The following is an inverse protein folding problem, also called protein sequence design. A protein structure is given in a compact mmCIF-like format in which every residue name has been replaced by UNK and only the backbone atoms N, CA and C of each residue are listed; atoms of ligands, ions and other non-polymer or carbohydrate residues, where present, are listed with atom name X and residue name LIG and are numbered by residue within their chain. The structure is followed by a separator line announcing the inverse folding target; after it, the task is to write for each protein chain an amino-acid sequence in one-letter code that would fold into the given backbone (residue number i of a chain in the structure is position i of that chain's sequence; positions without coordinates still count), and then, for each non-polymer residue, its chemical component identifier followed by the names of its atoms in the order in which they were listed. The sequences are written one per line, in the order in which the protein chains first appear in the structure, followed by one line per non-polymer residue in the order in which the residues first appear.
data_IF_716537085704
#
_entry.id   IF_716537085704
#
_cell.length_a   1.000
_cell.length_b   1.000
_cell.length_c   1.000
_cell.angle_alpha   90.00
_cell.angle_beta   90.00
_cell.angle_gamma   90.00
#
_symmetry.space_group_name_H-M   'P 1'
#
loop_
_entity.id
_entity.type
_entity.pdbx_description
1 polymer ?
#
# COMPACT_ATOMS: atom_id res chain seq x y z
N UNK A 1 7.65 -38.34 9.48
CA UNK A 1 7.37 -37.13 10.28
C UNK A 1 8.18 -36.59 9.67
N UNK A 2 7.17 -34.99 9.21
CA UNK A 2 7.68 -33.80 7.96
C UNK A 2 7.34 -32.84 9.76
N UNK A 3 9.31 -32.64 9.62
CA UNK A 3 10.06 -31.64 10.83
C UNK A 3 9.07 -30.08 10.04
N UNK A 4 8.43 -29.85 11.24
CA UNK A 4 7.85 -28.72 11.11
C UNK A 4 8.97 -27.78 11.63
N UNK A 5 9.20 -26.81 10.49
CA UNK A 5 10.52 -25.98 10.46
C UNK A 5 10.01 -24.82 11.14
N UNK A 6 10.75 -24.57 11.72
CA UNK A 6 10.22 -23.40 13.03
C UNK A 6 10.33 -21.81 12.61
N UNK A 7 9.65 -21.21 13.08
CA UNK A 7 9.07 -20.08 12.19
C UNK A 7 9.89 -19.04 12.33
N UNK A 8 10.97 -18.53 11.27
CA UNK A 8 11.31 -17.81 11.16
C UNK A 8 10.80 -16.63 10.79
N UNK A 9 10.73 -15.88 11.69
CA UNK A 9 10.33 -14.28 11.36
C UNK A 9 10.41 -13.45 10.50
N UNK A 10 12.31 -13.80 10.68
CA UNK A 10 13.31 -12.94 9.34
C UNK A 10 13.24 -13.79 8.32
N UNK A 11 13.23 -12.92 7.05
CA UNK A 11 13.58 -13.32 5.77
C UNK A 11 15.02 -13.68 5.61
N UNK A 12 15.64 -14.72 4.62
CA UNK A 12 16.86 -14.80 4.59
C UNK A 12 17.79 -13.55 3.88
N UNK A 13 17.23 -12.35 3.83
CA UNK A 13 18.11 -11.15 3.37
C UNK A 13 17.96 -10.74 1.97
N UNK A 14 17.26 -12.08 1.03
CA UNK A 14 16.95 -12.04 -0.32
C UNK A 14 16.30 -11.01 -0.76
N UNK A 15 16.31 -9.95 -1.63
CA UNK A 15 15.93 -8.79 -2.79
C UNK A 15 14.65 -9.44 -2.90
N UNK A 16 14.86 -10.68 -3.75
CA UNK A 16 13.80 -10.99 -4.81
C UNK A 16 12.48 -11.93 -3.86
N UNK A 17 11.55 -11.36 -3.80
CA UNK A 17 10.41 -11.92 -3.61
C UNK A 17 9.25 -12.49 -4.58
N UNK A 18 8.98 -13.58 -4.95
CA UNK A 18 8.47 -14.04 -5.91
C UNK A 18 6.90 -13.81 -5.62
N UNK A 19 6.07 -13.59 -6.53
CA UNK A 19 4.49 -13.68 -6.83
C UNK A 19 4.29 -14.70 -5.67
N UNK A 20 3.11 -14.51 -4.66
CA UNK A 20 2.62 -15.63 -4.12
C UNK A 20 3.43 -16.23 -2.71
N UNK A 21 4.26 -15.46 -2.74
CA UNK A 21 5.30 -15.87 -1.41
C UNK A 21 4.43 -15.52 -0.15
N UNK A 22 4.09 -16.18 0.36
CA UNK A 22 3.62 -15.86 1.75
C UNK A 22 4.68 -16.03 3.04
N UNK A 23 4.43 -15.02 3.99
CA UNK A 23 5.19 -14.86 5.03
C UNK A 23 4.62 -14.43 6.85
N UNK A 24 5.11 -14.82 7.95
CA UNK A 24 4.79 -14.75 9.34
C UNK A 24 4.30 -13.44 9.14
N UNK A 25 2.96 -12.69 10.16
CA UNK A 25 3.29 -11.63 10.44
C UNK A 25 3.95 -11.16 12.08
N UNK A 26 5.41 -10.65 12.14
CA UNK A 26 5.60 -11.04 13.68
C UNK A 26 4.74 -9.93 14.75
N UNK A 27 3.87 -9.46 14.06
CA UNK A 27 2.75 -9.02 15.22
C UNK A 27 1.79 -10.05 16.06
N UNK A 28 0.99 -10.20 14.47
CA UNK A 28 -0.69 -11.16 14.62
C UNK A 28 -0.03 -12.75 14.04
N UNK A 29 1.25 -13.26 13.73
CA UNK A 29 1.59 -14.85 13.70
C UNK A 29 0.83 -15.29 12.56
N UNK A 30 0.17 -14.78 11.69
CA UNK A 30 -1.08 -14.93 10.84
C UNK A 30 0.11 -15.12 9.80
N UNK A 31 0.02 -15.72 8.73
CA UNK A 31 0.38 -16.20 7.29
C UNK A 31 -0.57 -15.30 6.26
N UNK A 32 0.12 -14.60 6.00
CA UNK A 32 -0.58 -13.63 4.62
C UNK A 32 0.72 -13.66 3.80
N UNK A 33 -0.06 -12.93 2.40
CA UNK A 33 0.97 -12.68 1.04
C UNK A 33 1.94 -11.55 1.81
N UNK A 34 2.65 -11.68 0.78
CA UNK A 34 3.36 -10.38 0.59
C UNK A 34 3.16 -9.19 0.28
N UNK A 35 2.65 -9.27 0.12
CA UNK A 35 1.84 -8.34 -1.50
C UNK A 35 0.67 -7.01 -0.29
N UNK A 36 0.33 -7.71 1.01
CA UNK A 36 -0.40 -7.34 1.95
C UNK A 36 0.06 -6.97 2.85
N UNK A 37 1.96 -6.93 3.33
CA UNK A 37 2.38 -6.41 4.13
C UNK A 37 3.69 -5.66 3.92
N UNK A 38 4.07 -5.22 4.85
CA UNK A 38 5.30 -4.20 4.87
C UNK A 38 6.65 -4.91 5.22
N UNK A 39 7.66 -4.98 4.48
CA UNK A 39 8.62 -5.45 5.25
C UNK A 39 9.70 -3.89 6.09
N UNK A 40 10.39 -4.34 6.76
CA UNK A 40 11.46 -3.46 7.73
C UNK A 40 12.56 -4.28 8.01
N UNK A 41 13.81 -3.66 7.66
CA UNK A 41 14.90 -4.04 8.02
C UNK A 41 15.36 -2.96 9.05
N UNK A 42 16.98 -3.31 9.64
CA UNK A 42 17.68 -2.70 10.35
C UNK A 42 18.70 -1.27 9.58
N UNK A 43 18.22 -0.08 9.46
CA UNK A 43 18.82 0.65 8.45
C UNK A 43 20.26 0.55 9.92
N UNK A 44 21.20 2.08 8.91
CA UNK A 44 21.95 2.79 10.41
C UNK A 44 21.78 3.28 11.35
N UNK A 45 22.42 3.11 12.54
CA UNK A 45 22.09 3.59 13.75
C UNK A 45 21.30 2.61 14.30
N UNK A 46 20.87 1.47 13.65
CA UNK A 46 19.80 0.51 14.36
C UNK A 46 18.70 1.20 14.19
N UNK A 47 18.18 1.80 13.58
CA UNK A 47 17.02 2.12 13.17
C UNK A 47 16.20 1.32 12.46
N UNK A 48 14.68 1.23 12.88
CA UNK A 48 14.11 0.48 11.96
C UNK A 48 13.46 1.55 10.65
N UNK A 49 13.61 0.65 9.86
CA UNK A 49 13.23 1.59 8.66
C UNK A 49 12.05 0.61 7.71
N UNK A 50 11.21 1.11 6.97
CA UNK A 50 10.60 0.56 6.28
C UNK A 50 11.05 -0.06 4.56
N UNK A 51 10.94 -0.91 4.31
CA UNK A 51 11.18 -1.08 3.01
C UNK A 51 10.02 -1.64 1.81
N UNK A 52 9.58 -0.53 1.49
CA UNK A 52 8.55 -0.68 0.62
C UNK A 52 8.50 -1.60 -0.71
N UNK A 53 9.64 -1.12 -1.16
CA UNK A 53 10.13 -1.80 -2.55
C UNK A 53 10.75 -3.08 -2.51
N UNK A 54 11.30 -3.56 -1.04
CA UNK A 54 11.56 -4.70 -0.76
C UNK A 54 13.06 -4.95 -1.59
N UNK A 55 13.91 -3.48 -1.52
CA UNK A 55 15.20 -3.32 -2.69
C UNK A 55 16.43 -3.60 -1.01
N UNK A 56 15.83 -3.01 0.20
CA UNK A 56 17.23 -2.65 0.88
C UNK A 56 18.02 -3.89 1.32
N UNK A 57 19.26 -4.51 1.48
CA UNK A 57 19.72 -5.52 2.49
C UNK A 57 19.40 -5.65 3.50
N UNK A 58 19.84 -7.07 3.88
CA UNK A 58 20.13 -7.44 5.14
C UNK A 58 18.51 -8.31 5.66
N UNK A 59 18.52 -9.18 7.15
CA UNK A 59 17.20 -9.50 7.24
C UNK A 59 16.24 -8.55 7.65
N UNK A 60 15.02 -9.06 6.63
CA UNK A 60 13.58 -8.95 7.09
C UNK A 60 12.94 -8.90 8.02
N UNK A 61 12.65 -7.95 8.62
CA UNK A 61 10.92 -8.84 9.71
C UNK A 61 9.63 -8.18 9.13
N UNK A 62 8.33 -8.61 8.88
CA UNK A 62 7.58 -8.60 7.43
C UNK A 62 6.31 -8.35 9.10
N UNK A 63 5.40 -7.45 9.05
CA UNK A 63 4.57 -6.92 9.25
C UNK A 63 3.09 -6.53 8.58
N UNK A 64 1.98 -7.13 8.97
CA UNK A 64 0.66 -6.18 8.47
C UNK A 64 0.60 -5.28 8.08
N UNK A 65 0.27 -5.05 6.47
CA UNK A 65 0.68 -2.86 5.54
C UNK A 65 -0.52 -2.49 6.01
N UNK A 66 -0.94 -2.27 7.36
CA UNK A 66 -2.46 -1.59 7.94
C UNK A 66 -1.25 -0.52 8.87
N UNK A 67 -1.80 0.68 9.17
CA UNK A 67 -1.21 1.80 9.63
C UNK A 67 -1.01 1.15 11.37
N UNK A 68 -2.22 0.44 11.54
CA UNK A 68 -2.60 0.26 12.66
C UNK A 68 -1.77 -1.27 13.10
N UNK A 69 -1.31 -1.99 12.45
CA UNK A 69 -0.51 -3.06 12.57
C UNK A 69 1.05 -1.78 13.00
N UNK A 70 0.99 -1.56 12.35
CA UNK A 70 2.62 -0.95 12.27
C UNK A 70 2.73 -0.18 13.84
N UNK A 71 1.42 0.63 14.02
CA UNK A 71 1.75 1.27 15.24
C UNK A 71 1.45 0.62 16.49
N UNK A 72 0.85 -0.43 16.24
CA UNK A 72 0.81 -1.62 17.41
C UNK A 72 1.90 -2.27 17.41
N UNK A 73 2.53 -2.67 16.53
CA UNK A 73 4.06 -3.42 16.49
C UNK A 73 5.04 -2.64 17.40
N UNK A 74 5.07 -1.38 16.90
CA UNK A 74 5.91 -0.23 17.59
C UNK A 74 5.99 -0.02 19.21
N UNK A 75 4.45 -0.07 19.69
CA UNK A 75 4.11 0.03 20.96
C UNK A 75 4.53 -1.30 21.50
N UNK A 76 4.55 -2.49 20.70
CA UNK A 76 4.60 -4.07 21.39
C UNK A 76 6.36 -4.16 21.73
N UNK A 77 7.36 -2.99 21.06
CA UNK A 77 8.33 -3.83 20.87
C UNK A 77 8.58 -4.64 19.95
N UNK A 78 7.84 -5.08 19.08
CA UNK A 78 7.75 -6.15 18.18
C UNK A 78 8.96 -6.73 16.95
N UNK A 79 9.92 -4.80 16.77
CA UNK A 79 10.85 -5.38 16.06
C UNK A 79 12.09 -5.45 17.19
N UNK A 80 12.27 -5.12 17.84
CA UNK A 80 14.11 -5.37 18.82
C UNK A 80 13.41 -7.22 19.31
N UNK A 81 12.07 -7.56 19.70
CA UNK A 81 11.79 -9.19 19.58
C UNK A 81 12.20 -10.06 18.41
N UNK A 82 11.59 -9.38 17.58
CA UNK A 82 11.81 -9.99 16.07
C UNK A 82 13.03 -9.70 15.40
N UNK A 83 14.13 -8.85 15.25
CA UNK A 83 15.46 -8.37 15.01
C UNK A 83 16.34 -9.73 16.42
N UNK A 84 16.21 -9.52 17.24
CA UNK A 84 16.64 -10.06 18.72
C UNK A 84 17.68 -9.02 18.49
N UNK A 85 17.88 -7.77 18.67
CA UNK A 85 18.44 -6.79 18.81
C UNK A 85 18.11 -5.50 19.09
N UNK A 86 18.89 -5.16 20.15
CA UNK A 86 18.24 -4.02 20.22
C UNK A 86 18.14 -2.89 18.85
N UNK A 87 16.99 -2.05 18.80
CA UNK A 87 16.59 -1.37 17.70
C UNK A 87 15.57 -0.40 17.83
N UNK A 88 15.78 1.11 17.33
CA UNK A 88 14.98 2.27 17.99
C UNK A 88 13.95 1.82 16.44
N UNK A 89 12.62 1.98 17.01
CA UNK A 89 11.73 1.76 15.96
C UNK A 89 11.12 3.29 16.38
N UNK A 90 11.08 4.46 15.61
CA UNK A 90 10.23 5.32 15.19
C UNK A 90 8.85 5.66 15.69
N UNK A 91 8.28 6.33 16.86
CA UNK A 91 6.88 5.99 17.54
C UNK A 91 6.02 6.69 15.91
N UNK A 92 6.57 7.38 15.12
CA UNK A 92 5.64 7.90 13.89
C UNK A 92 6.44 6.99 12.57
N UNK A 93 6.32 5.62 12.91
CA UNK A 93 7.13 4.61 11.89
C UNK A 93 6.01 3.95 10.99
N UNK A 94 4.77 4.49 11.36
CA UNK A 94 3.44 3.96 10.52
C UNK A 94 3.41 5.22 9.68
N UNK A 95 3.49 6.56 9.73
CA UNK A 95 3.24 7.85 9.17
C UNK A 95 4.91 7.74 8.23
N UNK A 96 6.04 7.10 8.16
CA UNK A 96 7.07 6.88 7.48
C UNK A 96 6.44 6.05 6.41
N UNK A 97 5.99 4.87 6.47
CA UNK A 97 5.69 3.89 6.04
C UNK A 97 4.45 4.26 4.30
N UNK A 98 3.34 5.30 5.49
CA UNK A 98 2.73 5.70 4.46
C UNK A 98 2.97 6.27 3.53
N UNK A 99 4.03 7.66 3.99
CA UNK A 99 4.70 8.23 3.20
C UNK A 99 5.53 7.58 1.71
N UNK A 100 6.09 6.85 2.14
CA UNK A 100 6.80 6.12 1.30
C UNK A 100 5.99 5.21 0.27
N UNK A 101 5.06 4.52 0.74
CA UNK A 101 3.87 4.13 -0.19
C UNK A 101 3.38 5.13 -0.86
N UNK A 102 3.39 6.31 -0.71
CA UNK A 102 2.15 7.47 -1.40
C UNK A 102 3.96 7.60 -2.50
N UNK A 103 4.93 8.05 -1.89
CA UNK A 103 5.80 8.65 -2.60
C UNK A 103 6.04 6.95 -4.05
N UNK A 104 6.05 5.81 -3.39
CA UNK A 104 6.08 5.02 -4.55
C UNK A 104 5.18 4.79 -5.89
N UNK A 105 4.00 5.24 -5.17
CA UNK A 105 2.36 4.99 -5.92
C UNK A 105 2.72 6.39 -6.93
N UNK A 106 3.13 7.34 -6.86
CA UNK A 106 3.54 8.86 -7.35
C UNK A 106 4.91 8.13 -8.33
N UNK A 107 5.78 8.25 -7.67
CA UNK A 107 7.08 7.40 -8.70
C UNK A 107 6.46 6.61 -10.18
N UNK A 108 5.33 5.58 -9.59
CA UNK A 108 4.87 4.86 -11.13
C UNK A 108 3.90 5.51 -11.69
N UNK A 109 3.49 6.41 -11.36
CA UNK A 109 2.33 7.78 -11.97
C UNK A 109 3.32 8.14 -13.10
N UNK A 110 4.54 8.66 -12.36
CA UNK A 110 5.72 9.60 -13.22
C UNK A 110 6.04 8.55 -14.63
N UNK A 111 6.18 7.39 -14.38
CA UNK A 111 6.78 6.66 -15.05
C UNK A 111 5.54 6.43 -15.93
N UNK A 112 4.37 6.23 -16.07
CA UNK A 112 3.08 6.04 -17.18
C UNK A 112 2.84 7.80 -17.66
N UNK A 113 3.26 8.17 -17.13
CA UNK A 113 2.92 9.65 -17.64
C UNK A 113 3.84 9.84 -18.57
N UNK A 114 5.21 9.34 -18.15
CA UNK A 114 6.29 9.60 -19.26
C UNK A 114 6.48 9.01 -20.63
N UNK A 115 6.02 7.46 -20.10
CA UNK A 115 5.42 6.76 -21.33
C UNK A 115 4.06 6.85 -22.51
N UNK A 116 3.35 8.03 -22.05
CA UNK A 116 2.26 9.10 -22.88
C UNK A 116 1.10 7.84 -22.67
N UNK A 117 1.40 7.34 -20.85
CA UNK A 117 -0.37 6.45 -20.63
C UNK A 117 -1.22 7.26 -19.99
N UNK A 118 -0.84 9.04 -19.77
CA UNK A 118 -1.44 9.66 -18.98
C UNK A 118 -1.94 10.66 -19.45
N UNK A 119 -3.09 11.33 -19.44
CA UNK A 119 -3.60 12.20 -19.92
C UNK A 119 -4.31 13.28 -18.66
N UNK A 120 -4.01 14.59 -18.83
CA UNK A 120 -3.99 15.57 -18.15
C UNK A 120 -4.72 16.50 -18.47
N UNK A 121 -6.06 17.12 -17.20
CA UNK A 121 -6.65 18.53 -17.70
C UNK A 121 -8.06 18.04 -18.16
N UNK A 122 -9.38 18.70 -17.98
CA UNK A 122 -10.69 18.41 -18.16
C UNK A 122 -10.95 17.92 -19.14
N UNK A 123 -11.17 19.05 -20.30
CA UNK A 123 -11.68 18.26 -21.59
C UNK A 123 -10.73 16.81 -22.02
N UNK A 124 -9.66 17.23 -21.99
CA UNK A 124 -9.07 15.94 -22.56
C UNK A 124 -9.21 14.36 -21.60
N UNK A 125 -9.14 14.50 -20.65
CA UNK A 125 -9.63 13.51 -19.54
C UNK A 125 -11.68 12.95 -20.26
N UNK A 126 -12.10 13.91 -20.44
CA UNK A 126 -13.84 13.78 -20.72
C UNK A 126 -13.61 13.75 -22.72
N UNK A 127 -12.82 14.15 -23.18
CA UNK A 127 -12.51 12.81 -24.23
C UNK A 127 -11.70 11.00 -24.32
N UNK A 128 -11.15 11.31 -23.19
CA UNK A 128 -10.26 10.13 -23.63
C UNK A 128 -11.64 8.96 -23.09
N UNK A 129 -12.76 9.52 -21.49
CA UNK A 129 -13.43 8.33 -21.39
C UNK A 129 -14.20 8.59 -22.93
N UNK A 130 -14.97 9.32 -23.58
CA UNK A 130 -15.36 9.14 -24.57
C UNK A 130 -14.98 8.93 -25.72
N UNK A 131 -13.59 7.83 -25.40
CA UNK A 131 -12.85 7.01 -26.57
C UNK A 131 -12.96 5.51 -25.75
N UNK A 132 -13.11 5.31 -24.46
CA UNK A 132 -13.27 4.32 -23.61
C UNK A 132 -11.85 3.67 -23.95
N UNK A 133 -10.84 4.17 -24.20
CA UNK A 133 -9.27 4.26 -23.42
C UNK A 133 -9.11 4.41 -22.44
N UNK A 134 -9.33 3.88 -21.31
CA UNK A 134 -9.16 4.53 -19.54
C UNK A 134 -9.06 3.26 -18.69
N UNK A 135 -8.27 3.34 -18.00
CA UNK A 135 -8.14 2.19 -16.81
C UNK A 135 -8.96 2.46 -15.43
N UNK A 136 -8.10 4.04 -15.28
CA UNK A 136 -8.38 4.73 -13.82
C UNK A 136 -8.69 6.38 -14.20
N UNK A 137 -9.65 6.74 -13.81
CA UNK A 137 -9.81 8.53 -13.43
C UNK A 137 -9.29 8.77 -12.23
N UNK A 138 -8.13 9.54 -12.45
CA UNK A 138 -7.63 10.50 -11.07
C UNK A 138 -8.22 11.59 -10.70
N UNK A 139 -8.40 11.75 -9.66
CA UNK A 139 -8.84 13.87 -9.34
C UNK A 139 -8.10 13.67 -8.29
N UNK A 140 -7.44 14.79 -7.97
CA UNK A 140 -6.75 15.35 -6.99
C UNK A 140 -7.61 15.51 -5.34
N UNK A 141 -6.95 15.20 -4.42
CA UNK A 141 -7.93 14.64 -3.11
C UNK A 141 -8.80 16.50 -2.92
N UNK A 142 -8.24 17.29 -3.27
CA UNK A 142 -8.47 19.06 -3.30
C UNK A 142 -9.27 19.16 -4.35
N UNK A 143 -9.60 18.44 -5.54
CA UNK A 143 -10.15 19.15 -6.51
C UNK A 143 -11.38 19.67 -6.19
N UNK A 144 -12.27 20.65 -6.98
CA UNK A 144 -13.60 20.93 -7.05
C UNK A 144 -14.69 19.62 -7.00
N UNK A 145 -15.92 19.55 -6.21
CA UNK A 145 -16.91 18.84 -6.46
C UNK A 145 -16.96 18.83 -8.01
N UNK A 146 -17.55 19.79 -8.28
CA UNK A 146 -18.36 20.05 -9.95
C UNK A 146 -17.71 19.29 -10.42
N UNK A 147 -16.45 19.73 -11.10
CA UNK A 147 -15.22 18.96 -11.75
C UNK A 147 -15.23 17.31 -11.88
N UNK A 148 -15.34 16.72 -10.26
CA UNK A 148 -15.13 15.44 -9.97
C UNK A 148 -16.68 15.00 -10.42
N UNK A 149 -17.57 15.31 -10.02
CA UNK A 149 -18.95 15.26 -10.35
C UNK A 149 -19.44 14.83 -11.93
N UNK A 150 -18.95 15.66 -12.89
CA UNK A 150 -18.57 16.16 -14.03
C UNK A 150 -18.43 14.48 -15.01
N UNK A 151 -16.88 14.21 -14.34
CA UNK A 151 -15.97 13.30 -15.15
C UNK A 151 -16.41 12.15 -14.40
N UNK A 152 -17.28 11.59 -13.55
CA UNK A 152 -18.00 10.52 -13.34
C UNK A 152 -18.66 10.51 -13.68
N UNK A 153 -19.82 11.30 -14.32
CA UNK A 153 -21.29 10.69 -14.71
C UNK A 153 -20.63 10.70 -15.80
N UNK A 154 -19.75 11.33 -16.42
CA UNK A 154 -19.57 11.02 -18.13
C UNK A 154 -19.09 9.55 -17.78
N UNK A 155 -18.28 9.12 -17.03
CA UNK A 155 -18.02 7.18 -17.16
C UNK A 155 -18.88 6.29 -16.75
N UNK A 156 -19.61 6.98 -15.70
CA UNK A 156 -20.80 6.11 -15.58
C UNK A 156 -22.01 5.89 -16.08
N UNK A 157 -21.55 7.15 -17.71
CA UNK A 157 -22.90 6.74 -18.96
C UNK A 157 -22.11 6.12 -19.88
N UNK A 158 -21.01 5.89 -20.13
CA UNK A 158 -20.45 5.23 -21.10
C UNK A 158 -20.49 3.25 -20.82
N UNK A 159 -19.87 3.26 -19.05
CA UNK A 159 -19.94 1.93 -18.46
C UNK A 159 -21.17 1.58 -18.40
N UNK A 160 -22.50 2.11 -18.11
CA UNK A 160 -24.07 2.22 -18.71
C UNK A 160 -24.25 1.54 -19.95
N UNK A 161 -23.85 2.11 -20.78
CA UNK A 161 -23.88 2.12 -22.68
C UNK A 161 -22.74 0.65 -22.86
N UNK A 162 -21.73 0.28 -22.33
CA UNK A 162 -20.92 -1.02 -22.61
C UNK A 162 -21.44 -2.10 -21.49
N UNK A 163 -22.88 -2.08 -21.40
CA UNK A 163 -23.20 -2.98 -20.44
C UNK A 163 -22.85 -4.64 -20.53
N UNK A 164 -22.46 -4.60 -21.97
CA UNK A 164 -22.33 -6.08 -22.56
C UNK A 164 -20.72 -6.70 -22.14
N UNK A 165 -20.11 -6.17 -21.67
CA UNK A 165 -18.54 -5.84 -21.12
C UNK A 165 -18.25 -5.15 -20.23
N UNK A 166 -18.80 -4.84 -19.14
CA UNK A 166 -18.28 -4.12 -18.00
C UNK A 166 -16.96 -4.04 -17.91
N UNK A 167 -16.20 -3.18 -17.92
CA UNK A 167 -15.06 -2.55 -17.74
C UNK A 167 -15.00 -1.80 -16.50
N UNK A 168 -14.53 -2.43 -15.60
CA UNK A 168 -14.69 -1.55 -14.03
C UNK A 168 -13.03 -0.87 -14.09
N UNK A 169 -13.54 0.31 -14.32
CA UNK A 169 -12.49 1.41 -14.27
C UNK A 169 -12.63 2.29 -12.98
N UNK A 170 -11.54 2.10 -12.52
CA UNK A 170 -10.72 2.94 -11.11
C UNK A 170 -11.25 4.52 -11.02
N UNK A 171 -11.78 4.84 -9.63
CA UNK A 171 -11.86 6.39 -9.87
C UNK A 171 -10.67 6.21 -8.28
N UNK A 172 -9.73 7.02 -7.75
CA UNK A 172 -8.41 7.34 -7.26
C UNK A 172 -8.41 8.81 -7.22
N UNK A 173 -8.85 8.97 -5.65
CA UNK A 173 -8.90 10.49 -5.24
C UNK A 173 -7.40 10.24 -3.89
N UNK A 174 -6.66 9.85 -4.09
CA UNK A 174 -5.64 9.43 -3.00
C UNK A 174 -4.70 10.41 -2.68
N UNK A 175 -4.28 11.52 -3.76
CA UNK A 175 -2.97 12.31 -4.07
C UNK A 175 -3.80 13.58 -4.19
N UNK A 176 -3.15 14.92 -3.18
CA UNK A 176 -3.65 16.22 -3.34
C UNK A 176 -2.79 16.75 -5.09
N UNK A 177 -3.54 17.98 -5.42
CA UNK A 177 -3.22 18.39 -6.70
C UNK A 177 -1.29 18.90 -6.57
N UNK A 178 -1.06 19.24 -5.08
CA UNK A 178 0.28 19.33 -5.18
C UNK A 178 1.08 18.35 -5.52
N UNK A 179 0.88 17.21 -4.75
CA UNK A 179 1.47 15.79 -4.93
C UNK A 179 2.08 15.46 -6.32
N UNK A 180 0.07 15.89 -7.28
CA UNK A 180 0.01 15.54 -8.76
C UNK A 180 1.31 16.50 -9.37
N UNK A 181 1.26 17.43 -9.23
CA UNK A 181 2.23 18.82 -9.56
C UNK A 181 3.27 18.33 -10.25
N UNK A 182 3.81 17.92 -8.70
CA UNK A 182 5.52 17.00 -8.34
C UNK A 182 5.46 15.89 -9.24
N UNK A 183 4.80 15.11 -9.24
CA UNK A 183 4.97 13.74 -9.68
C UNK A 183 5.29 13.92 -11.67
N UNK A 184 4.30 14.67 -11.78
CA UNK A 184 3.83 14.64 -13.11
C UNK A 184 4.63 15.59 -14.21
N UNK A 185 5.65 16.67 -12.89
CA UNK A 185 6.05 17.83 -13.72
C UNK A 185 5.00 18.64 -14.42
N UNK A 186 4.08 18.89 -13.93
CA UNK A 186 3.61 19.62 -14.90
C UNK A 186 2.08 20.58 -13.33
N UNK A 187 2.29 22.01 -13.83
CA UNK A 187 1.78 22.61 -12.68
C UNK A 187 -0.24 22.82 -12.67
N UNK A 188 -1.24 22.52 -12.00
CA UNK A 188 -2.18 22.57 -11.77
C UNK A 188 -2.97 21.17 -12.58
N UNK A 189 -2.65 20.15 -12.40
CA UNK A 189 -2.92 18.82 -12.49
C UNK A 189 -4.23 18.03 -11.64
N UNK A 190 -5.22 18.90 -11.68
CA UNK A 190 -6.49 18.13 -10.57
C UNK A 190 -7.25 17.16 -11.54
N UNK A 191 -7.33 16.82 -12.41
CA UNK A 191 -7.83 15.47 -13.34
C UNK A 191 -6.76 14.96 -14.23
N UNK A 192 -6.59 13.66 -13.88
CA UNK A 192 -6.05 12.63 -14.91
C UNK A 192 -6.86 11.24 -15.25
N UNK A 193 -6.65 11.03 -16.61
CA UNK A 193 -7.05 9.19 -16.89
C UNK A 193 -5.80 8.84 -17.56
N UNK A 194 -5.77 7.63 -16.48
CA UNK A 194 -4.97 6.70 -16.70
C UNK A 194 -5.20 5.72 -18.08
N UNK A 195 -4.35 5.21 -19.02
CA UNK A 195 -4.80 4.48 -20.48
C UNK A 195 -3.90 3.48 -19.90
N UNK A 196 -4.48 2.21 -20.57
CA UNK A 196 -3.66 0.80 -20.54
C UNK A 196 -2.52 0.11 -20.88
N UNK A 197 -2.23 -0.32 -19.91
CA UNK A 197 -0.33 -1.01 -20.06
C UNK A 197 0.13 -0.95 -19.17
N UNK A 198 1.41 -2.00 -19.30
CA UNK A 198 1.61 -2.55 -18.03
C UNK A 198 2.52 -1.07 -17.28
N UNK A 199 2.70 -0.33 -17.43
CA UNK A 199 2.94 1.06 -16.21
C UNK A 199 1.85 1.44 -15.54
N UNK A 200 0.65 1.44 -16.08
CA UNK A 200 -0.95 1.10 -15.10
C UNK A 200 -1.20 0.56 -14.17
N UNK A 201 -0.59 -0.76 -14.98
CA UNK A 201 -1.35 -1.83 -13.65
C UNK A 201 -0.05 -1.71 -12.52
N UNK A 202 1.33 -1.50 -12.87
CA UNK A 202 1.90 -1.15 -11.76
C UNK A 202 1.70 0.11 -10.71
N UNK A 203 1.30 1.30 -11.84
CA UNK A 203 0.50 2.09 -10.59
C UNK A 203 -1.01 1.61 -10.04
N UNK A 204 -1.65 1.36 -10.76
CA UNK A 204 -2.75 0.83 -9.83
C UNK A 204 -2.47 -0.56 -8.61
N UNK A 205 -1.74 -1.07 -8.57
CA UNK A 205 -1.43 -2.27 -7.27
C UNK A 205 -0.18 -1.62 -6.50
N UNK A 206 0.46 -0.47 -6.84
CA UNK A 206 0.38 0.82 -5.44
C UNK A 206 -0.23 1.67 -4.93
N UNK A 207 -1.14 1.80 -5.88
CA UNK A 207 -2.49 2.60 -5.10
C UNK A 207 -3.26 1.53 -4.37
N UNK A 208 -3.30 0.83 -4.82
CA UNK A 208 -4.20 -0.72 -4.10
C UNK A 208 -3.51 -0.63 -2.34
N UNK A 209 -2.49 -1.26 -2.54
CA UNK A 209 -1.64 -0.84 -1.43
C UNK A 209 -1.88 0.13 -0.38
N UNK A 210 -2.10 1.44 -1.17
CA UNK A 210 -1.83 2.58 -0.30
C UNK A 210 -2.95 2.66 0.18
N UNK A 211 -4.22 2.63 -0.17
CA UNK A 211 -5.62 2.53 -0.24
C UNK A 211 -5.69 1.34 1.41
N UNK A 212 -5.15 0.39 1.27
CA UNK A 212 -5.72 -0.68 1.92
C UNK A 212 -4.27 -0.47 3.68
N UNK A 213 -3.56 0.27 2.99
CA UNK A 213 -2.82 0.90 3.99
C UNK A 213 -3.68 1.84 4.57
N UNK A 214 -4.26 3.32 4.28
CA UNK A 214 -5.24 3.78 4.88
C UNK A 214 -6.38 3.49 5.47
N UNK A 215 -6.91 2.40 4.41
CA UNK A 215 -8.25 2.39 4.87
C UNK A 215 -8.58 0.98 5.62
N UNK A 216 -7.93 0.27 6.17
CA UNK A 216 -7.73 -1.29 6.76
C UNK A 216 -8.72 -0.99 7.92
N UNK A 217 -9.62 -1.94 8.23
CA UNK A 217 -10.16 -1.81 9.67
C UNK A 217 -9.16 -2.46 10.75
N UNK A 218 -9.30 -2.22 11.83
CA UNK A 218 -8.48 -2.43 13.02
C UNK A 218 -8.71 -3.64 12.80
N UNK A 219 -7.42 -4.16 13.73
CA UNK A 219 -6.86 -5.87 13.34
C UNK A 219 -7.62 -6.36 14.81
N UNK A 220 -8.31 -7.14 14.45
CA UNK A 220 -8.85 -8.08 15.50
C UNK A 220 -7.48 -8.66 16.43
N UNK A 221 -7.24 -8.47 17.08
CA UNK A 221 -5.98 -8.84 18.02
C UNK A 221 -6.57 -9.87 18.79
N UNK A 222 -6.70 -11.47 18.46
CA UNK A 222 -6.77 -12.68 19.53
C UNK A 222 -5.82 -12.01 20.94
N UNK A 223 -6.38 -11.64 21.93
CA UNK A 223 -5.88 -11.87 23.21
C UNK A 223 -5.35 -12.86 23.89
N UNK A 224 -4.58 -13.66 23.66
CA UNK A 224 -4.33 -14.90 24.58
C UNK A 224 -4.64 -14.47 25.75
N UNK A 225 -5.77 -15.18 26.47
CA UNK A 225 -5.71 -15.15 28.15
C UNK A 225 -4.38 -15.34 28.58
N UNK A 226 -3.89 -15.01 29.38
CA UNK A 226 -2.80 -15.03 30.68
C UNK A 226 -3.51 -15.96 31.11
N UNK A 227 -2.30 -17.31 31.16
CA UNK A 227 -2.35 -18.14 31.86
C UNK A 227 -1.93 -17.61 33.58
N UNK A 228 -2.73 -17.57 34.22
CA UNK A 228 -2.40 -17.77 35.71
C UNK A 228 -3.41 -17.83 36.49
N UNK A 229 -3.90 -18.73 36.66
CA UNK A 229 -4.52 -19.26 37.75
C UNK A 229 -4.25 -20.93 38.10
N UNK A 230 -2.64 -20.66 39.64
CA UNK A 230 -2.24 -22.05 39.59
C UNK A 230 -3.33 -22.09 40.81
N UNK A 231 -4.53 -23.31 40.95
CA UNK A 231 -4.99 -23.91 41.80
C UNK A 231 -3.71 -24.24 43.02
N UNK A 232 -4.25 -23.24 44.14
CA UNK A 232 -4.31 -23.62 45.58
C UNK A 232 -4.85 -25.21 46.04
N UNK A 233 -4.47 -26.18 46.02
CA UNK A 233 -4.96 -27.19 46.94
C UNK A 233 -4.59 -27.43 48.03
N UNK A 234 -5.60 -27.40 49.14
CA UNK A 234 -5.46 -27.20 50.70
C UNK A 234 -6.51 -28.43 51.07
N UNK A 235 -6.13 -29.19 51.89
CA UNK A 235 -6.20 -30.62 52.37
C UNK A 235 -8.19 -30.24 52.76
#
# INVERSE_FOLDING_TARGET
MLAVTQNNELDGGGTKVAAGVQRHCALTRQLLPVDDMIRFVVGPGSHVVPDVKRKLPGRGLWVTGTREAIAEAVKRNVFARGFKQDVRASADLAGTAEQMLERSALDALAITGKAGRLVTGFAKVEAAIAQDDIEALIHASDASDDGTRKLNAALAALQRKMAEKPRETATIDLFSGGHLDLALNRPNVVHAALLGGPGSETFLARVTRLRRFRNSPAIALKTTPADGARGQVTE
#
